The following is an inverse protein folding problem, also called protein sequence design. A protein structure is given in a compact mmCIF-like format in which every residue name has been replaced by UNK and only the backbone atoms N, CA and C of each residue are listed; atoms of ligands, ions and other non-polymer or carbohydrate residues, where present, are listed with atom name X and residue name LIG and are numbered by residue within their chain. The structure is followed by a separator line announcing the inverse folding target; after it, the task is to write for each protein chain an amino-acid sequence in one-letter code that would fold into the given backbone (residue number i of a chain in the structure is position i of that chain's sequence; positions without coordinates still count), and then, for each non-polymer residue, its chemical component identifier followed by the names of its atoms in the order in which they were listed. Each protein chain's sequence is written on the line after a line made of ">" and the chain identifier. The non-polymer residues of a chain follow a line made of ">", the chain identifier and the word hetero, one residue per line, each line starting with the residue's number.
data_IF_651175517012
#
_entry.id   IF_651175517012
#
_cell.length_a   1.000
_cell.length_b   1.000
_cell.length_c   1.000
_cell.angle_alpha   90.00
_cell.angle_beta   90.00
_cell.angle_gamma   90.00
#
_symmetry.space_group_name_H-M   'P 1'
#
loop_
_entity.id
_entity.type
_entity.pdbx_description
1 polymer ?
#
# COMPACT_ATOMS: atom_id res chain seq x y z
N UNK A 1 -29.04 -0.57 -1.57
CA UNK A 1 -27.85 -1.08 -1.35
C UNK A 1 -27.29 -2.01 -2.34
N UNK A 2 -27.53 -2.96 -2.78
CA UNK A 2 -27.19 -4.11 -3.26
C UNK A 2 -26.71 -3.35 -4.63
N UNK A 3 -27.79 -2.49 -5.59
CA UNK A 3 -27.95 -1.75 -6.66
C UNK A 3 -26.38 -0.91 -6.69
N UNK A 4 -26.51 0.18 -5.80
CA UNK A 4 -25.17 1.31 -5.58
C UNK A 4 -23.91 0.35 -5.18
N UNK A 5 -23.93 -0.99 -4.29
CA UNK A 5 -22.75 -1.74 -3.64
C UNK A 5 -22.31 -2.05 -4.89
N UNK A 6 -22.87 -2.77 -5.73
CA UNK A 6 -22.81 -3.72 -6.81
C UNK A 6 -22.24 -2.29 -8.15
N UNK A 7 -22.89 -1.99 -7.95
CA UNK A 7 -21.71 -1.15 -9.44
C UNK A 7 -20.95 -0.35 -9.38
N UNK A 8 -20.79 0.15 -8.04
CA UNK A 8 -19.43 0.54 -7.64
C UNK A 8 -18.44 -0.73 -7.23
N UNK A 9 -18.73 -1.87 -6.81
CA UNK A 9 -17.56 -3.39 -6.95
C UNK A 9 -17.47 -3.17 -7.98
N UNK A 10 -18.35 -3.16 -9.46
CA UNK A 10 -17.87 -3.83 -10.50
C UNK A 10 -16.84 -2.73 -11.38
N UNK A 11 -16.82 -1.66 -10.99
CA UNK A 11 -15.88 -1.19 -11.80
C UNK A 11 -14.35 -0.80 -10.74
N UNK A 12 -14.66 -1.05 -9.62
CA UNK A 12 -13.37 -1.52 -8.62
C UNK A 12 -12.87 -2.97 -9.00
N UNK A 13 -13.52 -3.75 -9.58
CA UNK A 13 -13.22 -5.09 -10.05
C UNK A 13 -12.74 -4.74 -11.32
N UNK A 14 -13.53 -4.34 -11.91
CA UNK A 14 -13.00 -3.92 -13.60
C UNK A 14 -11.62 -2.58 -13.82
N UNK A 15 -11.60 -2.19 -12.77
CA UNK A 15 -10.13 -1.34 -13.02
C UNK A 15 -8.79 -2.38 -12.18
N UNK A 16 -9.40 -3.37 -11.13
CA UNK A 16 -8.50 -4.46 -10.67
C UNK A 16 -7.44 -5.11 -11.61
N UNK A 17 -9.01 -5.52 -12.76
CA UNK A 17 -8.53 -6.61 -13.93
C UNK A 17 -7.78 -5.18 -15.24
N UNK A 18 -8.06 -4.43 -15.27
CA UNK A 18 -7.31 -3.86 -15.95
C UNK A 18 -5.82 -3.51 -15.67
N UNK A 19 -5.62 -2.87 -14.48
CA UNK A 19 -4.29 -3.18 -13.72
C UNK A 19 -3.56 -4.60 -13.53
N UNK A 20 -4.14 -5.46 -13.48
CA UNK A 20 -3.79 -6.75 -13.55
C UNK A 20 -3.49 -7.08 -14.94
N UNK A 21 -3.98 -6.62 -15.95
CA UNK A 21 -3.20 -6.59 -17.57
C UNK A 21 -2.23 -5.97 -18.01
N UNK A 22 -2.05 -4.45 -17.42
CA UNK A 22 -1.12 -3.60 -18.03
C UNK A 22 0.32 -3.39 -16.38
N UNK A 23 1.06 -3.10 -18.11
CA UNK A 23 2.61 -3.21 -17.58
C UNK A 23 3.35 -1.86 -17.14
N UNK A 24 2.52 -1.44 -16.04
CA UNK A 24 3.13 -0.15 -15.44
C UNK A 24 2.49 -0.11 -14.45
N UNK A 25 3.41 1.22 -13.39
CA UNK A 25 2.57 1.31 -12.19
C UNK A 25 1.38 1.58 -12.16
N UNK A 26 0.36 1.65 -11.23
CA UNK A 26 -1.40 2.16 -11.27
C UNK A 26 -1.24 3.16 -9.74
N UNK A 27 0.14 3.07 -8.68
CA UNK A 27 -0.13 4.01 -7.71
C UNK A 27 1.39 4.39 -7.50
N UNK A 28 1.60 5.17 -6.94
CA UNK A 28 2.88 5.47 -6.08
C UNK A 28 3.33 4.73 -5.71
N UNK A 29 4.65 4.35 -5.50
CA UNK A 29 5.99 3.94 -5.13
C UNK A 29 5.42 1.92 -4.96
N UNK A 30 4.73 1.58 -5.96
CA UNK A 30 4.56 0.04 -6.78
C UNK A 30 6.55 0.02 -7.30
N UNK A 31 6.86 0.87 -7.98
CA UNK A 31 7.87 0.63 -8.63
C UNK A 31 8.90 0.00 -7.56
N UNK A 32 9.13 1.25 -6.12
CA UNK A 32 9.96 0.33 -5.24
C UNK A 32 9.96 -1.50 -4.84
N UNK A 33 8.51 -1.44 -4.74
CA UNK A 33 8.43 -3.47 -4.30
C UNK A 33 8.65 -3.76 -5.98
N UNK A 34 8.44 -3.49 -6.81
CA UNK A 34 8.40 -4.33 -8.23
C UNK A 34 9.81 -4.57 -8.15
N UNK A 35 10.92 -3.32 -8.05
CA UNK A 35 12.56 -3.49 -7.65
C UNK A 35 12.96 -4.36 -7.01
N UNK A 36 12.67 -4.44 -5.58
CA UNK A 36 12.94 -5.35 -4.29
C UNK A 36 12.62 -7.01 -5.14
N UNK A 37 11.95 -7.07 -5.82
CA UNK A 37 11.00 -8.05 -6.22
C UNK A 37 12.32 -8.55 -7.50
N UNK A 38 12.31 -7.85 -8.32
CA UNK A 38 13.14 -8.10 -9.15
C UNK A 38 14.88 -8.51 -8.91
N UNK A 39 14.87 -7.56 -7.79
CA UNK A 39 16.35 -8.24 -7.03
C UNK A 39 16.61 -9.06 -6.60
N UNK A 40 15.16 -9.98 -5.79
CA UNK A 40 15.36 -11.01 -5.50
C UNK A 40 15.19 -12.13 -6.25
N UNK A 41 14.73 -11.88 -7.23
CA UNK A 41 14.22 -13.02 -8.77
C UNK A 41 15.81 -13.26 -9.37
N UNK A 42 16.62 -12.14 -9.70
CA UNK A 42 18.41 -12.26 -9.81
C UNK A 42 19.02 -12.67 -8.77
N UNK A 43 18.27 -13.48 -7.91
CA UNK A 43 19.09 -13.70 -6.49
C UNK A 43 20.05 -13.05 -5.59
N UNK A 44 19.61 -11.85 -5.79
CA UNK A 44 20.13 -10.79 -4.53
C UNK A 44 19.44 -10.34 -3.53
N UNK A 45 19.71 -9.64 -2.50
CA UNK A 45 19.27 -9.13 -1.63
C UNK A 45 18.89 -7.50 -1.80
N UNK A 46 17.48 -7.43 -1.66
CA UNK A 46 17.18 -6.27 -1.53
C UNK A 46 17.52 -5.08 -0.06
N UNK A 47 17.90 -5.86 0.71
CA UNK A 47 18.23 -5.50 2.54
C UNK A 47 19.49 -5.22 2.33
N UNK A 48 20.39 -5.95 1.36
CA UNK A 48 22.25 -5.64 1.66
C UNK A 48 22.42 -4.31 0.98
N UNK A 49 23.67 -4.17 1.15
CA UNK A 49 23.95 -2.97 1.10
C UNK A 49 24.30 -2.61 -1.02
N UNK A 50 23.28 -1.85 -1.15
CA UNK A 50 23.13 -0.87 -2.79
C UNK A 50 24.28 -1.13 -2.64
N UNK A 51 24.03 -0.74 -4.28
CA UNK A 51 25.45 -0.59 -5.50
C UNK A 51 25.79 0.99 -5.10
N UNK A 52 27.28 1.65 -5.28
CA UNK A 52 27.12 2.37 -5.16
C UNK A 52 26.86 3.71 -6.03
N UNK A 53 26.02 4.78 -5.28
CA UNK A 53 25.30 5.65 -6.28
C UNK A 53 23.75 5.23 -6.21
N UNK A 54 23.20 4.17 -6.19
CA UNK A 54 22.06 3.76 -5.95
C UNK A 54 21.54 3.50 -4.43
N UNK A 55 19.80 3.53 -4.76
CA UNK A 55 19.20 3.94 -3.71
C UNK A 55 18.09 2.98 -3.58
N UNK A 56 18.09 2.15 -2.76
CA UNK A 56 17.10 0.84 -2.44
C UNK A 56 16.08 1.05 -0.94
N UNK A 57 14.76 1.62 -1.15
CA UNK A 57 13.90 1.46 -0.18
C UNK A 57 13.50 0.06 0.80
N UNK A 58 13.62 -0.77 -0.14
CA UNK A 58 13.30 -2.36 0.70
C UNK A 58 12.41 -1.60 2.12
N UNK A 59 11.74 -0.93 1.78
CA UNK A 59 10.81 -0.48 3.15
C UNK A 59 9.51 -1.53 3.51
N UNK A 60 9.25 -2.43 3.40
CA UNK A 60 8.37 -3.60 3.75
C UNK A 60 8.96 -5.04 4.19
N UNK A 61 8.70 -5.86 4.80
CA UNK A 61 9.31 -7.50 5.06
C UNK A 61 9.36 -8.03 4.37
N UNK A 62 10.07 -9.29 4.59
CA UNK A 62 10.40 -9.60 2.40
C UNK A 62 8.98 -10.55 2.07
N UNK A 63 7.87 -10.23 2.29
CA UNK A 63 6.54 -11.59 2.39
C UNK A 63 6.45 -11.03 0.78
N UNK A 64 5.98 -9.53 0.88
CA UNK A 64 5.06 -9.19 -0.08
C UNK A 64 6.53 -9.07 -1.79
N UNK A 65 8.07 -8.90 -1.17
CA UNK A 65 8.76 -8.98 -2.07
C UNK A 65 9.21 -10.97 -2.79
N UNK A 66 9.18 -11.25 -2.00
CA UNK A 66 9.00 -12.83 -2.78
C UNK A 66 7.69 -13.07 -3.92
N UNK A 67 6.76 -12.63 -3.17
CA UNK A 67 5.40 -12.94 -4.06
C UNK A 67 5.93 -11.85 -5.13
N UNK A 68 6.13 -11.10 -5.34
CA UNK A 68 6.53 -10.13 -6.44
C UNK A 68 7.31 -10.78 -7.52
N UNK A 69 8.44 -11.21 -6.79
CA UNK A 69 9.44 -12.09 -7.33
C UNK A 69 8.96 -13.35 -8.33
N UNK A 70 8.23 -13.80 -7.42
CA UNK A 70 7.89 -15.14 -8.21
C UNK A 70 6.94 -14.78 -9.49
N UNK A 71 6.45 -13.51 -9.44
CA UNK A 71 6.06 -13.23 -10.71
C UNK A 71 6.44 -12.84 -12.04
N UNK A 72 7.95 -12.03 -11.47
CA UNK A 72 8.93 -11.57 -12.37
C UNK A 72 9.02 -12.00 -13.99
N UNK A 73 9.02 -13.47 -13.95
CA UNK A 73 9.00 -13.69 -15.77
C UNK A 73 7.62 -13.45 -16.43
N UNK A 74 6.31 -12.86 -15.86
CA UNK A 74 5.09 -13.00 -16.35
C UNK A 74 4.90 -11.16 -16.56
N UNK A 75 5.57 -10.26 -15.62
CA UNK A 75 5.94 -9.00 -15.40
C UNK A 75 6.35 -8.61 -14.14
N UNK A 76 6.77 -7.17 -13.86
CA UNK A 76 7.46 -6.78 -12.68
C UNK A 76 6.08 -6.88 -11.59
N UNK A 77 4.75 -6.38 -12.27
CA UNK A 77 3.74 -5.99 -11.13
C UNK A 77 2.72 -7.06 -11.23
N UNK A 78 3.09 -8.00 -12.00
CA UNK A 78 1.85 -9.30 -12.23
C UNK A 78 1.17 -9.67 -10.42
N UNK A 79 2.33 -10.98 -10.35
CA UNK A 79 1.86 -11.92 -8.88
C UNK A 79 1.77 -10.93 -7.79
N UNK A 80 2.56 -10.09 -7.16
CA UNK A 80 1.93 -9.25 -5.97
C UNK A 80 0.52 -8.58 -6.47
N UNK A 81 0.28 -8.13 -7.63
CA UNK A 81 -1.36 -7.01 -7.42
C UNK A 81 -2.37 -7.98 -8.13
N UNK A 82 -2.19 -9.80 -8.70
CA UNK A 82 -2.72 -10.82 -8.33
C UNK A 82 -3.19 -11.48 -7.01
N UNK A 83 -2.13 -11.61 -6.63
CA UNK A 83 -2.01 -11.81 -5.01
C UNK A 83 -2.61 -11.11 -3.89
N UNK A 84 -3.15 -9.77 -4.61
CA UNK A 84 -3.76 -8.55 -3.70
C UNK A 84 -5.39 -8.50 -3.96
N UNK A 85 -5.45 -9.09 -5.17
CA UNK A 85 -6.92 -9.05 -5.84
C UNK A 85 -7.28 -10.16 -5.22
N UNK A 86 -6.68 -11.00 -5.07
CA UNK A 86 -7.36 -12.70 -4.68
C UNK A 86 -7.78 -12.53 -2.81
N UNK A 87 -6.53 -11.98 -2.24
CA UNK A 87 -6.46 -11.45 -1.21
C UNK A 87 -7.97 -10.32 -0.66
N UNK A 88 -7.82 -9.54 -1.33
CA UNK A 88 -9.08 -8.54 -1.19
C UNK A 88 -10.64 -9.41 -1.20
N UNK A 89 -10.73 -10.17 -2.70
CA UNK A 89 -12.06 -11.27 -3.19
C UNK A 89 -12.26 -12.27 -2.09
N UNK A 90 -10.77 -12.68 -1.50
CA UNK A 90 -11.08 -13.12 -0.25
C UNK A 90 -11.82 -13.04 1.17
N UNK A 91 -11.60 -11.80 1.86
CA UNK A 91 -12.29 -10.80 2.11
C UNK A 91 -13.55 -10.32 2.04
N UNK A 92 -13.88 -10.05 0.71
CA UNK A 92 -15.39 -10.22 0.50
C UNK A 92 -16.15 -11.31 0.46
N UNK A 93 -15.34 -13.04 -0.08
CA UNK A 93 -15.78 -13.87 -0.14
C UNK A 93 -16.12 -14.43 1.54
N UNK A 94 -15.39 -14.11 2.44
CA UNK A 94 -15.43 -14.19 4.22
C UNK A 94 -17.00 -13.00 4.61
N UNK A 95 -16.74 -12.03 4.14
CA UNK A 95 -17.78 -11.11 3.84
C UNK A 95 -19.26 -11.86 4.01
N UNK A 96 -19.52 -12.70 2.98
CA UNK A 96 -20.57 -13.08 1.71
C UNK A 96 -20.79 -14.11 2.60
N UNK A 97 -19.93 -15.37 3.02
CA UNK A 97 -20.21 -16.61 4.23
C UNK A 97 -20.39 -16.48 4.84
N UNK A 98 -19.93 -15.28 6.01
CA UNK A 98 -20.76 -14.95 7.38
C UNK A 98 -22.42 -14.77 7.05
N UNK A 99 -22.47 -14.04 6.35
CA UNK A 99 -24.17 -13.66 6.56
C UNK A 99 -25.35 -15.25 6.59
N UNK A 100 -24.77 -16.57 6.20
CA UNK A 100 -25.40 -17.78 6.30
C UNK A 100 -26.37 -17.99 5.28
N UNK A 101 -27.74 -18.00 6.03
CA UNK A 101 -28.49 -18.25 5.08
C UNK A 101 -29.29 -16.56 4.04
N UNK A 102 -28.65 -16.15 4.80
CA UNK A 102 -29.07 -14.65 4.16
C UNK A 102 -28.40 -14.13 3.22
N UNK A 103 -27.85 -15.07 1.88
CA UNK A 103 -26.77 -14.71 0.54
C UNK A 103 -27.22 -13.51 -0.07
N UNK A 104 -28.65 -12.67 -0.26
CA UNK A 104 -28.73 -11.54 -0.80
C UNK A 104 -27.72 -10.66 0.38
N UNK A 105 -27.88 -10.69 1.72
CA UNK A 105 -27.86 -9.65 2.30
C UNK A 105 -25.97 -9.14 2.03
N UNK A 106 -25.22 -11.23 2.20
CA UNK A 106 -24.20 -11.43 2.01
C UNK A 106 -23.27 -10.77 1.09
N UNK A 107 -24.04 -11.38 0.05
CA UNK A 107 -23.77 -10.41 -1.43
C UNK A 107 -23.69 -8.53 -1.15
N UNK A 108 -24.84 -7.94 -0.73
CA UNK A 108 -24.65 -6.60 -0.83
C UNK A 108 -23.54 -6.41 0.07
N UNK A 109 -23.32 -6.85 1.12
CA UNK A 109 -22.49 -6.62 2.20
C UNK A 109 -20.25 -6.88 1.43
N UNK A 110 -20.59 -7.56 0.92
CA UNK A 110 -19.20 -8.19 0.25
C UNK A 110 -19.19 -7.21 -0.95
N UNK A 111 -20.17 -6.79 -2.00
CA UNK A 111 -20.04 -5.63 -2.61
C UNK A 111 -19.43 -4.29 -2.00
N UNK A 112 -20.48 -4.34 -1.41
CA UNK A 112 -19.89 -2.79 -0.50
C UNK A 112 -18.35 -2.71 0.44
N UNK A 113 -17.95 -3.72 0.80
CA UNK A 113 -16.43 -3.89 1.09
C UNK A 113 -15.98 -3.45 -0.18
N UNK A 114 -16.12 -4.28 -1.52
CA UNK A 114 -15.42 -4.25 -2.75
C UNK A 114 -15.08 -2.17 -2.57
N UNK A 115 -17.03 -1.42 -2.92
CA UNK A 115 -17.07 -0.12 -3.21
C UNK A 115 -16.57 0.50 -2.27
N UNK A 116 -15.61 0.54 -0.90
CA UNK A 116 -14.96 1.37 -0.13
C UNK A 116 -14.55 1.98 -1.04
N UNK A 117 -14.16 2.90 -0.80
CA UNK A 117 -12.82 3.83 -1.94
C UNK A 117 -11.63 2.96 -0.78
N UNK A 118 -11.02 3.11 -0.23
CA UNK A 118 -9.82 2.62 0.54
C UNK A 118 -9.17 1.11 -0.33
N UNK A 119 -10.68 0.52 -0.46
CA UNK A 119 -10.63 -0.68 -1.02
C UNK A 119 -10.20 -0.82 -2.36
N UNK A 120 -11.44 -0.57 -2.77
CA UNK A 120 -11.04 0.29 -4.63
C UNK A 120 -10.18 0.40 -4.93
N UNK A 121 -9.07 1.33 -4.17
CA UNK A 121 -7.63 2.07 -4.49
C UNK A 121 -6.59 1.03 -4.34
N UNK A 122 -6.77 0.63 -3.50
CA UNK A 122 -5.31 -0.30 -2.78
C UNK A 122 -5.51 -1.77 -2.67
N UNK A 123 -7.47 -2.27 -3.13
CA UNK A 123 -7.58 -3.71 -3.65
C UNK A 123 -6.38 -4.18 -4.44
N UNK A 124 -5.89 -3.74 -5.62
CA UNK A 124 -5.71 -4.76 -6.44
C UNK A 124 -4.03 -3.69 -6.60
N UNK A 125 -3.43 -3.32 -4.99
CA UNK A 125 -1.80 -3.11 -5.08
C UNK A 125 -0.55 -3.66 -5.37
N UNK A 126 0.34 -3.21 -6.04
CA UNK A 126 1.59 -4.07 -5.70
C UNK A 126 2.15 -3.76 -4.52
N UNK A 127 1.34 -3.86 -3.36
CA UNK A 127 1.91 -3.00 -2.27
C UNK A 127 1.48 -4.72 -0.86
N UNK A 128 2.28 -4.43 0.10
CA UNK A 128 1.69 -5.31 1.28
C UNK A 128 0.56 -5.57 1.86
N UNK A 129 -0.08 -3.83 2.04
CA UNK A 129 -1.59 -3.96 2.62
C UNK A 129 -2.49 -5.54 2.32
N UNK A 130 -2.84 -5.46 1.23
CA UNK A 130 -3.97 -6.51 0.80
C UNK A 130 -3.74 -7.44 1.38
N UNK A 131 -2.15 -8.39 1.80
CA UNK A 131 -1.95 -9.40 2.01
C UNK A 131 -2.15 -9.57 3.38
N UNK A 132 -1.55 -7.95 4.04
CA UNK A 132 -1.59 -8.23 6.05
C UNK A 132 -3.06 -8.40 6.04
N UNK A 133 -4.20 -7.13 5.51
CA UNK A 133 -5.20 -7.09 6.30
C UNK A 133 -6.36 -8.24 5.87
N UNK A 134 -5.59 -9.44 4.75
CA UNK A 134 -6.80 -10.27 4.56
C UNK A 134 -6.07 -11.92 5.68
N UNK A 135 -4.79 -12.06 5.42
CA UNK A 135 -4.48 -12.52 6.76
C UNK A 135 -4.68 -12.40 8.12
N UNK A 136 -4.38 -10.51 8.51
CA UNK A 136 -5.46 -10.66 9.81
C UNK A 136 -6.83 -10.85 9.98
N UNK A 137 -7.48 -10.84 8.98
CA UNK A 137 -8.93 -10.95 8.85
C UNK A 137 -8.82 -12.49 9.16
N UNK A 138 -8.19 -13.84 8.33
CA UNK A 138 -8.21 -15.23 8.66
C UNK A 138 -8.03 -15.41 10.11
N UNK A 139 -7.05 -15.20 10.24
CA UNK A 139 -6.25 -15.11 11.47
C UNK A 139 -7.57 -14.83 12.79
N UNK A 140 -8.29 -13.57 12.91
CA UNK A 140 -9.50 -12.98 13.43
C UNK A 140 -10.69 -14.68 13.61
N UNK A 141 -11.01 -14.20 12.18
CA UNK A 141 -11.88 -15.55 11.87
C UNK A 141 -11.71 -17.29 12.02
N UNK A 142 -10.61 -17.46 12.05
CA UNK A 142 -9.94 -18.79 12.50
C UNK A 142 -9.99 -19.40 13.76
N UNK A 143 -9.47 -18.08 14.17
CA UNK A 143 -9.49 -18.44 15.94
C UNK A 143 -10.64 -19.15 16.40
N UNK A 144 -10.45 -20.46 17.52
CA UNK A 144 -11.12 -21.21 17.74
C UNK A 144 -10.49 -22.02 18.34
N UNK A 145 -11.25 -23.51 19.34
CA UNK A 145 -10.65 -24.01 20.41
C UNK A 145 -9.71 -25.10 19.88
N UNK A 146 -10.28 -25.63 18.51
CA UNK A 146 -9.47 -26.85 17.53
C UNK A 146 -8.01 -26.66 17.18
N UNK A 147 -7.13 -27.34 17.38
CA UNK A 147 -5.63 -27.35 17.46
C UNK A 147 -5.86 -26.63 15.75
N UNK A 148 -6.37 -27.19 14.85
CA UNK A 148 -5.93 -27.11 13.48
C UNK A 148 -6.29 -25.64 12.74
N UNK A 149 -7.91 -24.78 13.34
CA UNK A 149 -8.36 -23.66 13.63
C UNK A 149 -7.42 -22.73 14.23
N UNK A 150 -6.56 -22.74 15.80
CA UNK A 150 -5.52 -22.52 15.87
C UNK A 150 -4.55 -22.50 15.53
N UNK A 151 -3.82 -23.28 14.68
CA UNK A 151 -2.95 -23.59 13.81
C UNK A 151 -2.54 -22.39 12.86
N UNK A 152 -4.17 -22.60 11.73
CA UNK A 152 -4.46 -21.91 10.71
C UNK A 152 -4.09 -20.28 11.81
N UNK A 153 -4.86 -19.87 12.76
CA UNK A 153 -5.14 -18.67 13.28
C UNK A 153 -3.94 -17.90 13.30
N UNK A 154 -2.90 -18.80 14.24
CA UNK A 154 -1.55 -18.28 14.83
C UNK A 154 -0.65 -18.16 13.04
N UNK A 155 -0.33 -18.85 12.43
CA UNK A 155 0.20 -18.73 11.61
C UNK A 155 -0.01 -17.60 10.17
N UNK A 156 -1.93 -17.43 9.88
CA UNK A 156 -2.25 -16.50 9.70
C UNK A 156 -1.42 -15.22 10.46
N UNK A 157 -1.49 -14.79 11.62
CA UNK A 157 -1.07 -13.83 12.49
C UNK A 157 0.16 -13.36 12.47
N UNK A 158 1.18 -14.31 12.39
CA UNK A 158 2.30 -14.82 12.17
C UNK A 158 2.75 -13.57 11.02
N UNK A 159 2.12 -14.32 9.43
CA UNK A 159 2.56 -13.79 8.03
C UNK A 159 2.05 -12.42 7.85
N UNK A 160 1.03 -12.10 8.90
CA UNK A 160 0.09 -10.64 8.43
C UNK A 160 0.89 -9.92 9.37
N UNK A 161 1.86 -10.09 10.48
CA UNK A 161 2.28 -9.04 11.24
C UNK A 161 4.09 -9.34 9.89
N UNK A 162 4.75 -10.43 9.57
CA UNK A 162 5.58 -10.44 9.01
C UNK A 162 5.13 -10.11 7.16
N UNK A 163 4.44 -9.53 6.34
CA UNK A 163 4.01 -8.49 5.91
C UNK A 163 3.86 -7.16 5.35
N UNK A 164 3.36 -7.07 7.12
CA UNK A 164 3.04 -5.65 7.40
C UNK A 164 3.43 -5.51 8.66
N UNK A 165 3.90 -4.93 9.62
CA UNK A 165 4.39 -4.66 11.11
C UNK A 165 3.22 -3.97 11.98
N UNK A 166 2.58 -3.13 11.17
CA UNK A 166 1.30 -2.51 11.49
C UNK A 166 0.22 -3.25 12.02
N UNK A 167 0.03 -4.71 10.94
CA UNK A 167 -1.04 -5.62 11.27
C UNK A 167 -0.81 -6.23 13.21
N UNK A 168 0.42 -5.94 13.65
CA UNK A 168 0.59 -6.16 15.16
C UNK A 168 -0.68 -5.41 15.73
N UNK A 169 -0.79 -4.24 15.73
CA UNK A 169 -1.57 -3.52 16.07
C UNK A 169 -3.19 -4.34 16.36
N UNK A 170 -4.01 -4.26 15.61
CA UNK A 170 -5.18 -4.96 15.16
C UNK A 170 -5.27 -6.66 16.05
N UNK A 171 -3.98 -7.23 15.82
CA UNK A 171 -3.59 -8.43 17.00
C UNK A 171 -4.29 -8.63 18.00
N UNK A 172 -2.95 -7.17 18.69
CA UNK A 172 -2.71 -7.29 19.87
C UNK A 172 -4.17 -6.93 20.91
N UNK A 173 -4.59 -6.50 19.88
CA UNK A 173 -6.22 -5.83 20.59
C UNK A 173 -7.15 -7.25 20.52
N UNK A 174 -6.98 -8.11 19.85
CA UNK A 174 -8.05 -9.25 19.20
C UNK A 174 -7.09 -10.17 20.31
N UNK A 175 -5.77 -10.20 19.85
CA UNK A 175 -5.11 -11.16 21.24
C UNK A 175 -5.56 -11.26 22.72
N UNK A 176 -5.50 -9.90 23.22
CA UNK A 176 -5.82 -9.44 24.68
C UNK A 176 -7.30 -9.19 25.00
N UNK A 177 -8.07 -9.10 23.64
CA UNK A 177 -9.61 -9.86 24.29
C UNK A 177 -9.68 -11.50 24.24
N UNK A 178 -8.69 -12.27 23.41
CA UNK A 178 -9.27 -13.58 23.55
C UNK A 178 -8.04 -13.71 25.04
N UNK A 179 -7.23 -13.73 25.31
CA UNK A 179 -6.58 -13.73 26.70
C UNK A 179 -7.57 -13.64 27.73
N UNK A 180 -8.55 -12.85 27.60
CA UNK A 180 -9.50 -12.27 28.80
C UNK A 180 -10.92 -13.24 28.28
N UNK A 181 -10.93 -13.39 27.49
CA UNK A 181 -12.40 -13.80 27.26
C UNK A 181 -12.77 -15.84 27.15
N UNK A 182 -11.33 -15.92 26.52
CA UNK A 182 -10.82 -17.19 25.62
C UNK A 182 -9.98 -17.99 25.89
N UNK A 183 -8.93 -17.89 26.91
CA UNK A 183 -7.46 -17.78 27.26
C UNK A 183 -7.20 -19.41 26.66
N UNK A 184 -7.63 -20.26 26.61
CA UNK A 184 -7.22 -21.28 26.27
C UNK A 184 -7.11 -21.47 24.35
N UNK A 185 -8.12 -20.29 23.92
CA UNK A 185 -8.06 -20.09 22.55
C UNK A 185 -6.89 -19.28 22.03
N UNK A 186 -6.44 -18.15 23.15
CA UNK A 186 -5.26 -17.23 22.75
C UNK A 186 -4.26 -17.91 23.09
N UNK A 187 -3.77 -18.76 24.39
CA UNK A 187 -2.13 -19.64 24.01
C UNK A 187 -2.20 -20.45 23.06
N UNK A 188 -2.95 -21.00 22.28
CA UNK A 188 -3.17 -22.27 21.21
C UNK A 188 -2.79 -21.41 20.12
N UNK A 189 -3.14 -20.67 20.15
CA UNK A 189 -3.04 -19.15 18.93
C UNK A 189 -1.73 -18.69 18.75
N UNK A 190 -1.24 -17.98 19.87
CA UNK A 190 -0.48 -17.39 20.49
C UNK A 190 0.83 -18.73 20.02
N UNK A 191 0.68 -19.34 20.54
CA UNK A 191 2.31 -20.94 20.23
C UNK A 191 2.04 -21.14 18.55
N UNK A 192 0.85 -20.74 17.68
CA UNK A 192 0.96 -21.67 16.52
C UNK A 192 1.45 -20.37 15.90
N UNK A 193 1.61 -19.23 16.19
CA UNK A 193 1.58 -17.97 15.75
C UNK A 193 3.42 -18.03 16.25
N UNK A 194 3.89 -18.43 17.59
CA UNK A 194 5.00 -18.18 17.61
C UNK A 194 5.92 -19.23 16.98
N UNK A 195 5.72 -20.46 16.73
CA UNK A 195 6.52 -21.44 15.74
C UNK A 195 6.30 -20.67 14.56
N UNK A 196 5.35 -20.32 13.77
CA UNK A 196 5.57 -20.00 12.64
C UNK A 196 6.27 -18.56 12.16
N UNK A 197 6.30 -17.79 13.34
CA UNK A 197 7.54 -16.40 13.46
C UNK A 197 9.12 -17.25 13.57
N UNK A 198 8.81 -18.50 14.13
CA UNK A 198 10.25 -19.01 14.55
C UNK A 198 10.91 -19.48 13.15
N UNK A 199 10.04 -20.03 12.33
CA UNK A 199 10.25 -20.68 11.08
C UNK A 199 10.24 -19.27 9.82
N UNK A 200 10.00 -18.70 9.69
CA UNK A 200 9.70 -17.59 9.01
C UNK A 200 10.67 -17.09 9.15
N UNK A 201 11.20 -16.75 10.52
CA UNK A 201 12.49 -15.78 10.65
C UNK A 201 13.62 -16.65 10.56
N UNK A 202 13.43 -17.69 10.44
CA UNK A 202 15.01 -18.51 9.94
C UNK A 202 14.95 -18.61 8.79
N UNK A 203 14.04 -18.41 7.86
CA UNK A 203 13.67 -18.40 6.59
C UNK A 203 14.37 -16.91 6.29
N UNK A 204 14.09 -16.23 7.21
CA UNK A 204 14.56 -14.97 6.57
C UNK A 204 16.27 -14.00 7.05
N UNK A 205 16.34 -15.33 8.26
CA UNK A 205 17.88 -15.15 8.60
C UNK A 205 18.62 -15.55 7.63
N UNK A 206 18.33 -17.05 7.07
CA UNK A 206 19.11 -17.65 6.36
C UNK A 206 19.28 -16.85 4.31
N UNK A 207 18.25 -15.88 4.33
CA UNK A 207 18.16 -15.31 2.69
C UNK A 207 18.90 -14.20 3.04
N UNK A 208 18.42 -13.45 3.67
CA UNK A 208 18.68 -12.15 4.11
C UNK A 208 19.31 -11.22 4.86
N UNK A 209 20.40 -10.17 4.24
CA UNK A 209 20.93 -9.35 5.69
C UNK A 209 19.92 -8.88 6.89
N UNK A 210 20.64 -9.26 7.71
CA UNK A 210 19.06 -9.12 9.15
C UNK A 210 19.73 -7.34 9.65
N UNK A 211 20.97 -6.68 9.46
CA UNK A 211 21.44 -5.46 10.16
C UNK A 211 20.64 -4.39 8.82
N UNK A 212 20.58 -4.90 7.41
CA UNK A 212 20.01 -4.13 6.42
C UNK A 212 18.75 -4.54 6.52
N UNK A 213 17.96 -5.46 7.01
CA UNK A 213 16.24 -5.34 6.77
C UNK A 213 16.37 -4.35 8.48
N UNK A 214 16.88 -4.74 9.31
CA UNK A 214 16.75 -3.43 10.36
C UNK A 214 16.31 -1.86 10.09
N UNK A 215 17.55 -1.80 9.14
CA UNK A 215 17.84 -0.72 8.81
C UNK A 215 16.55 -0.09 8.04
N UNK A 216 16.39 -1.07 6.96
CA UNK A 216 15.25 -1.17 5.92
C UNK A 216 13.75 -0.94 6.66
N UNK A 217 13.68 -1.80 7.28
CA UNK A 217 12.08 -2.16 7.46
C UNK A 217 12.11 -1.14 9.53
N UNK A 218 12.36 -0.86 10.04
CA UNK A 218 12.52 -0.42 11.04
C UNK A 218 13.54 1.54 10.92
N UNK A 219 14.55 1.86 10.83
CA UNK A 219 15.25 2.84 10.90
C UNK A 219 14.61 3.91 9.98
N UNK A 220 15.03 3.43 8.65
CA UNK A 220 14.53 4.02 7.33
C UNK A 220 12.98 4.37 7.58
N UNK A 221 11.93 3.77 7.94
CA UNK A 221 11.01 4.02 8.22
C UNK A 221 10.35 4.98 9.40
N UNK A 222 11.42 5.42 10.02
CA UNK A 222 11.00 6.48 11.04
C UNK A 222 10.61 8.06 10.56
N UNK A 223 9.70 7.63 9.69
CA UNK A 223 9.74 9.62 9.17
C UNK A 223 9.49 10.25 10.11
N UNK A 224 8.99 11.73 9.92
CA UNK A 224 8.30 12.31 10.99
C UNK A 224 6.78 12.50 11.59
N UNK A 225 6.62 12.78 12.56
CA UNK A 225 4.96 12.39 12.90
C UNK A 225 4.57 13.91 12.84
N UNK A 226 3.50 14.17 11.61
CA UNK A 226 2.90 15.15 11.46
C UNK A 226 1.67 15.01 12.25
N UNK A 227 1.43 15.40 13.62
CA UNK A 227 -0.13 15.19 14.24
C UNK A 227 -1.14 16.03 13.85
N UNK A 228 -0.84 16.95 13.02
CA UNK A 228 -1.92 17.84 12.80
C UNK A 228 -2.77 17.50 10.86
N UNK A 229 -2.64 16.02 10.72
CA UNK A 229 -2.84 15.67 10.01
C UNK A 229 -3.89 14.43 10.23
N UNK A 230 -3.50 14.26 11.45
CA UNK A 230 -4.58 13.33 12.07
C UNK A 230 -6.22 13.53 12.03
N UNK A 231 -6.52 14.83 12.10
CA UNK A 231 -8.06 15.55 12.28
C UNK A 231 -8.25 15.66 10.55
N UNK A 232 -7.73 15.68 9.79
CA UNK A 232 -8.19 15.18 8.64
C UNK A 232 -8.41 14.16 8.14
N UNK A 233 -7.40 13.45 8.45
CA UNK A 233 -7.23 11.42 8.22
C UNK A 233 -8.52 11.11 8.74
N UNK A 234 -8.80 11.38 10.30
CA UNK A 234 -9.79 11.11 11.00
C UNK A 234 -11.21 11.52 10.16
N UNK A 235 -11.72 12.77 9.35
CA UNK A 235 -12.58 13.08 9.24
C UNK A 235 -12.85 12.56 7.67
N UNK A 236 -11.73 12.10 6.71
CA UNK A 236 -11.81 11.62 5.79
C UNK A 236 -11.99 9.78 6.04
N UNK A 237 -11.88 9.32 6.99
CA UNK A 237 -11.94 8.10 7.65
C UNK A 237 -13.77 7.95 7.82
N UNK A 238 -14.76 8.89 8.87
CA UNK A 238 -15.67 8.77 8.99
C UNK A 238 -16.62 9.26 7.66
N UNK A 239 -15.80 9.76 6.72
CA UNK A 239 -16.76 9.61 5.51
C UNK A 239 -16.05 9.02 4.64
N UNK A 240 -15.30 7.99 4.47
CA UNK A 240 -15.42 6.85 3.98
C UNK A 240 -16.03 5.55 4.32
N UNK A 241 -16.08 5.53 5.57
CA UNK A 241 -16.38 4.53 6.39
C UNK A 241 -17.29 4.44 7.75
N UNK A 242 -18.08 5.71 8.13
CA UNK A 242 -18.31 6.22 9.64
C UNK A 242 -19.29 5.07 9.96
N UNK A 243 -20.14 5.12 9.04
CA UNK A 243 -21.13 4.15 9.25
C UNK A 243 -21.46 2.70 9.05
N UNK A 244 -20.26 2.19 9.07
CA UNK A 244 -19.64 0.82 8.73
C UNK A 244 -18.47 0.59 10.36
N UNK A 245 -17.69 1.64 10.59
CA UNK A 245 -17.61 0.85 12.48
C UNK A 245 -18.81 1.24 13.11
N UNK A 246 -19.61 2.47 13.10
CA UNK A 246 -20.30 2.27 14.14
C UNK A 246 -21.39 1.61 14.13
N UNK A 247 -21.42 0.76 13.10
CA UNK A 247 -23.04 -0.31 13.23
C UNK A 247 -21.76 -1.68 13.16
N UNK A 248 -20.48 -1.56 13.20
CA UNK A 248 -20.25 -2.69 13.45
C UNK A 248 -19.31 -2.92 15.19
N UNK A 249 -19.16 -1.57 15.68
CA UNK A 249 -19.21 -1.57 17.01
C UNK A 249 -20.02 -2.22 17.81
N UNK A 250 -21.35 -2.50 17.48
CA UNK A 250 -22.42 -3.13 18.00
C UNK A 250 -22.80 -4.40 18.02
N UNK A 251 -21.79 -4.80 17.11
CA UNK A 251 -21.55 -6.27 16.95
C UNK A 251 -21.78 -7.02 18.43
N UNK A 252 -22.20 -8.14 18.36
CA UNK A 252 -22.46 -8.72 19.64
C UNK A 252 -20.72 -10.02 19.83
N UNK A 253 -20.67 -10.23 18.45
CA UNK A 253 -19.02 -10.97 18.44
C UNK A 253 -18.22 -10.31 18.70
N UNK A 254 -17.68 -10.62 20.48
CA UNK A 254 -16.74 -9.69 20.67
C UNK A 254 -15.15 -9.33 20.38
N UNK A 255 -14.71 -10.55 19.24
CA UNK A 255 -13.60 -10.53 18.45
C UNK A 255 -13.76 -9.85 17.43
N UNK A 256 -14.17 -9.88 16.66
CA UNK A 256 -14.40 -8.29 15.70
C UNK A 256 -15.04 -7.32 15.89
N UNK A 257 -15.56 -7.19 17.20
CA UNK A 257 -15.09 -5.90 18.28
C UNK A 257 -14.02 -5.46 18.50
N UNK A 258 -13.16 -6.07 19.12
CA UNK A 258 -11.92 -6.12 19.51
C UNK A 258 -10.97 -6.01 18.34
N UNK A 259 -11.47 -6.50 16.91
CA UNK A 259 -10.75 -6.39 15.88
C UNK A 259 -10.71 -4.92 15.28
N UNK A 260 -11.73 -4.16 14.66
CA UNK A 260 -12.75 -2.70 14.97
C UNK A 260 -11.91 -1.50 15.61
N UNK A 261 -12.14 -1.68 17.08
CA UNK A 261 -11.31 -1.16 17.86
C UNK A 261 -9.45 -0.95 17.91
N UNK A 262 -9.01 -2.44 17.38
CA UNK A 262 -7.29 -2.32 16.66
C UNK A 262 -7.62 -1.62 16.04
N UNK A 263 -8.29 -1.88 14.77
CA UNK A 263 -8.04 -1.20 13.69
C UNK A 263 -8.22 0.53 13.41
N UNK A 264 -9.32 1.10 14.14
CA UNK A 264 -8.97 2.27 14.83
C UNK A 264 -7.71 2.66 15.17
N UNK A 265 -6.90 2.03 16.26
CA UNK A 265 -5.89 2.03 16.69
C UNK A 265 -4.34 2.57 15.44
N UNK A 266 -4.79 1.79 14.30
CA UNK A 266 -3.76 1.66 12.86
C UNK A 266 -3.73 3.34 12.31
N UNK A 267 -5.18 3.69 12.47
CA UNK A 267 -4.99 5.44 11.92
C UNK A 267 -4.34 6.37 12.98
N UNK A 268 -3.95 6.03 13.87
CA UNK A 268 -2.85 6.96 14.78
C UNK A 268 -1.48 6.88 14.49
N UNK A 269 -1.61 5.69 13.41
CA UNK A 269 0.28 5.86 12.28
C UNK A 269 -0.30 6.61 11.28
N UNK A 270 -1.56 6.77 10.74
CA UNK A 270 -1.70 7.55 10.04
C UNK A 270 -0.71 8.99 9.90
N UNK A 271 -0.76 9.32 11.34
CA UNK A 271 -0.46 10.73 11.49
C UNK A 271 1.80 11.23 11.25
N UNK A 272 2.27 9.93 10.43
CA UNK A 272 3.55 9.69 9.86
C UNK A 272 3.60 10.53 8.49
N UNK A 273 4.47 11.06 7.50
CA UNK A 273 4.62 11.75 6.47
C UNK A 273 4.21 10.60 5.89
N UNK A 274 4.00 10.61 4.64
CA UNK A 274 3.68 9.71 3.27
C UNK A 274 2.81 8.77 3.98
N UNK A 275 1.54 8.91 5.05
CA UNK A 275 1.02 8.33 5.16
C UNK A 275 -0.21 9.23 4.26
N UNK A 276 -1.72 7.83 3.72
CA UNK A 276 -2.80 8.26 3.35
C UNK A 276 -3.95 7.13 3.49
N UNK A 277 -4.90 7.15 2.84
CA UNK A 277 -5.99 6.35 2.85
C UNK A 277 -5.87 4.82 2.93
N UNK A 278 -4.78 4.21 2.71
CA UNK A 278 -4.09 3.20 2.82
C UNK A 278 -4.44 2.66 4.50
N UNK A 279 -4.32 3.00 5.68
CA UNK A 279 -4.71 2.87 6.78
C UNK A 279 -5.87 3.06 7.29
N UNK A 280 -6.61 3.11 6.50
CA UNK A 280 -8.25 2.86 6.62
C UNK A 280 -8.69 0.76 6.49
N UNK A 281 -8.12 0.91 5.56
CA UNK A 281 -7.83 -1.25 5.23
C UNK A 281 -8.55 -1.33 6.03
N UNK A 282 -7.55 -1.61 7.37
CA UNK A 282 -7.88 -2.81 8.24
C UNK A 282 -9.50 -2.40 9.35
N UNK A 283 -9.73 -1.35 9.29
CA UNK A 283 -10.43 -0.74 9.93
C UNK A 283 -11.94 -0.97 9.11
N UNK A 284 -11.88 -0.86 7.70
CA UNK A 284 -12.90 -1.17 6.45
C UNK A 284 -13.11 -2.78 6.62
N UNK A 285 -11.92 -3.59 6.43
CA UNK A 285 -12.31 -5.03 6.73
C UNK A 285 -12.85 -5.26 7.98
N UNK A 286 -12.40 -4.72 9.14
CA UNK A 286 -13.13 -5.23 10.53
C UNK A 286 -14.18 -4.71 10.82
N UNK A 287 -14.95 -3.56 10.28
CA UNK A 287 -16.03 -3.27 10.16
C UNK A 287 -16.56 -3.88 9.26
N UNK A 288 -16.98 -4.20 8.22
CA UNK A 288 -17.43 -4.92 7.03
C UNK A 288 -17.73 -6.36 7.53
N UNK A 289 -16.83 -7.22 8.09
CA UNK A 289 -17.00 -8.40 9.01
C UNK A 289 -17.63 -7.96 10.47
N UNK A 290 -17.46 -7.22 10.94
CA UNK A 290 -18.79 -6.71 11.98
C UNK A 290 -20.18 -6.77 12.17
N UNK A 291 -20.37 -5.96 11.04
CA UNK A 291 -21.52 -5.26 10.58
C UNK A 291 -22.49 -6.54 9.56
N UNK A 292 -21.50 -7.50 9.02
CA UNK A 292 -22.86 -8.80 8.88
C UNK A 292 -23.47 -9.13 9.63
N UNK A 293 -23.01 -9.49 10.84
CA UNK A 293 -23.44 -10.17 12.02
C UNK A 293 -24.46 -9.23 12.68
N UNK A 294 -24.34 -7.95 12.22
CA UNK A 294 -25.21 -6.89 13.04
C UNK A 294 -26.76 -6.72 12.05
N UNK A 295 -26.39 -7.03 10.86
CA UNK A 295 -27.20 -7.08 9.73
C UNK A 295 -28.29 -7.53 9.57
N UNK A 296 -27.94 -9.08 9.63
CA UNK A 296 -27.97 -10.61 9.69
C UNK A 296 -29.03 -10.77 10.56
N UNK A 297 -29.13 -9.76 11.70
CA UNK A 297 -30.00 -9.80 13.16
C UNK A 297 -31.12 -8.33 12.89
N UNK A 298 -30.58 -7.37 12.47
CA UNK A 298 -31.40 -6.47 12.10
C UNK A 298 -32.67 -6.24 11.02
N UNK A 299 -33.86 -6.16 11.30
CA UNK A 299 -34.57 -6.12 10.38
C UNK A 299 -35.17 -4.42 10.10
N UNK A 300 -34.84 -3.56 10.33
CA UNK A 300 -34.62 -1.84 10.05
C UNK A 300 -33.83 -1.81 8.53
N UNK A 301 -34.58 -0.94 7.77
CA UNK A 301 -34.31 -0.77 6.22
C UNK A 301 -33.59 0.64 5.84
N UNK A 302 -33.20 0.98 7.78
CA UNK A 302 -32.61 2.47 7.45
C UNK A 302 -31.10 2.33 7.53
N UNK A 303 -30.80 0.68 7.80
CA UNK A 303 -29.35 0.12 7.66
C UNK A 303 -28.48 0.02 6.59
N UNK A 304 -29.55 -0.68 5.52
CA UNK A 304 -29.31 -0.62 4.33
C UNK A 304 -28.81 0.73 3.16
N UNK A 305 -29.79 1.43 3.86
CA UNK A 305 -29.77 3.11 3.24
C UNK A 305 -28.68 4.02 3.55
N UNK A 306 -28.32 3.99 5.12
CA UNK A 306 -27.18 4.53 5.40
C UNK A 306 -26.05 4.17 5.06
N UNK A 307 -25.90 2.32 4.62
CA UNK A 307 -25.01 1.99 4.08
C UNK A 307 -24.58 2.47 2.63
N UNK A 308 -24.99 2.54 2.01
CA UNK A 308 -25.43 2.74 0.62
C UNK A 308 -25.29 4.13 0.73
N UNK A 309 -25.94 5.52 1.43
CA UNK A 309 -25.52 6.54 1.46
C UNK A 309 -23.86 6.66 1.75
N UNK A 310 -23.51 5.84 2.59
CA UNK A 310 -22.01 6.18 2.78
C UNK A 310 -20.87 6.10 2.23
N UNK A 311 -21.84 4.57 0.80
CA UNK A 311 -20.42 4.33 -0.51
C UNK A 311 -20.58 5.67 -1.11
N UNK A 312 -21.88 6.25 -1.39
CA UNK A 312 -22.08 7.54 -2.58
C UNK A 312 -21.33 8.74 -1.79
N UNK A 313 -21.43 9.18 -0.54
CA UNK A 313 -21.10 9.97 -0.08
C UNK A 313 -18.90 10.01 -0.01
N UNK A 314 -18.61 8.18 0.44
CA UNK A 314 -17.44 8.17 -0.01
C UNK A 314 -16.69 8.18 -1.55
N UNK A 315 -17.21 7.96 -2.26
CA UNK A 315 -17.72 7.87 -3.33
C UNK A 315 -17.51 9.37 -4.14
N UNK A 316 -18.27 10.19 -4.16
CA UNK A 316 -18.34 11.70 -4.14
C UNK A 316 -17.30 12.73 -3.56
N UNK A 317 -17.07 12.37 -2.35
CA UNK A 317 -15.83 13.51 -1.60
C UNK A 317 -14.47 12.38 -2.58
N UNK A 318 -14.07 11.56 -2.70
CA UNK A 318 -12.73 11.02 -2.83
C UNK A 318 -12.48 10.43 -4.65
N UNK A 319 -13.59 10.93 -5.36
CA UNK A 319 -13.27 10.78 -7.06
C UNK A 319 -13.73 11.60 -7.76
N UNK A 320 -14.43 13.03 -7.53
CA UNK A 320 -14.36 14.12 -8.53
C UNK A 320 -12.94 14.87 -8.01
N UNK A 321 -12.24 14.51 -9.65
CA UNK A 321 -11.30 16.01 -10.18
C UNK A 321 -10.14 16.31 -9.19
N UNK A 322 -8.84 15.70 -10.01
CA UNK A 322 -7.49 16.24 -9.10
C UNK A 322 -7.20 16.12 -7.59
N UNK A 323 -8.11 15.09 -7.37
CA UNK A 323 -7.57 15.01 -5.68
C UNK A 323 -6.10 14.00 -5.68
N UNK A 324 -5.00 15.00 -6.17
CA UNK A 324 -3.87 14.93 -5.80
C UNK A 324 -3.28 15.11 -4.17
N UNK A 325 -3.36 14.97 -3.43
CA UNK A 325 -3.32 15.25 -2.17
C UNK A 325 -2.93 14.11 -0.96
N UNK A 326 -4.17 13.27 -1.36
CA UNK A 326 -4.56 12.23 0.21
C UNK A 326 -4.71 10.80 -0.08
N UNK A 327 -5.09 10.18 -1.21
CA UNK A 327 -5.54 9.17 -1.51
C UNK A 327 -5.14 7.93 -1.93
N UNK A 328 -3.96 8.21 -2.42
CA UNK A 328 -2.67 7.31 -3.15
C UNK A 328 -3.81 7.00 -4.68
N UNK A 329 -3.79 8.53 -5.29
CA UNK A 329 -4.10 8.54 -6.48
C UNK A 329 -4.03 7.53 -7.41
N UNK A 330 -4.74 6.99 -8.16
CA UNK A 330 -5.03 6.14 -9.55
C UNK A 330 -3.98 6.61 -10.59
N UNK A 331 -3.45 6.29 -10.79
CA UNK A 331 -2.61 6.74 -12.40
C UNK A 331 -2.82 5.81 -13.47
N UNK A 332 -2.53 6.14 -15.01
CA UNK A 332 -2.93 5.09 -15.72
C UNK A 332 -1.70 4.85 -16.01
N UNK A 333 -1.48 3.30 -15.67
CA UNK A 333 -0.62 2.32 -16.30
C UNK A 333 0.05 2.28 -17.59
N UNK A 334 -0.86 2.97 -18.21
CA UNK A 334 -0.04 3.28 -19.63
C UNK A 334 0.74 4.03 -20.15
N UNK A 335 1.14 5.44 -18.99
CA UNK A 335 1.84 6.11 -19.13
C UNK A 335 3.89 5.31 -19.08
N UNK A 336 3.72 4.55 -18.50
CA UNK A 336 4.87 3.11 -18.98
C UNK A 336 5.94 3.54 -20.28
N UNK A 337 4.64 3.23 -21.14
CA UNK A 337 5.17 3.53 -22.59
C UNK A 337 5.95 4.63 -22.94
N UNK A 338 5.93 6.02 -22.14
CA UNK A 338 6.17 6.92 -22.19
C UNK A 338 7.84 7.19 -22.45
N UNK A 339 8.18 5.53 -21.38
CA UNK A 339 9.59 5.68 -21.20
C UNK A 339 10.01 4.67 -22.00
N UNK A 340 9.39 3.53 -22.97
CA UNK A 340 9.76 2.78 -23.55
C UNK A 340 11.15 3.04 -24.47
N UNK A 341 11.24 4.28 -24.69
CA UNK A 341 12.41 4.87 -25.97
C UNK A 341 13.88 5.54 -24.78
N UNK A 342 13.24 4.49 -23.58
CA UNK A 342 14.95 5.20 -22.69
C UNK A 342 15.76 4.27 -22.97
N UNK A 343 17.36 4.82 -23.09
CA UNK A 343 18.51 3.57 -23.13
C UNK A 343 18.86 3.36 -21.73
N UNK A 344 18.72 1.72 -22.13
CA UNK A 344 18.91 1.11 -20.58
C UNK A 344 20.00 0.90 -19.99
N UNK A 345 21.39 1.24 -20.66
CA UNK A 345 22.40 1.50 -20.01
C UNK A 345 22.31 3.01 -19.50
N UNK A 346 22.00 3.55 -19.49
CA UNK A 346 22.11 5.07 -19.41
C UNK A 346 21.09 4.85 -17.67
N UNK A 347 21.72 6.03 -16.94
CA UNK A 347 21.22 6.59 -15.55
C UNK A 347 19.93 7.40 -16.07
N UNK A 348 18.43 6.98 -15.27
CA UNK A 348 17.96 8.11 -14.85
C UNK A 348 16.94 7.89 -14.03
N UNK A 349 16.92 8.91 -13.70
CA UNK A 349 15.89 9.45 -12.03
C UNK A 349 14.53 9.42 -12.65
N UNK A 350 13.63 8.66 -11.76
CA UNK A 350 12.05 9.28 -12.09
C UNK A 350 11.15 9.01 -10.94
N UNK A 351 10.35 10.15 -10.38
CA UNK A 351 9.24 9.95 -9.26
C UNK A 351 8.92 8.29 -8.83
N UNK A 352 8.07 7.87 -9.53
CA UNK A 352 7.81 6.66 -9.68
C UNK A 352 8.26 5.92 -10.39
N UNK A 353 9.63 5.23 -9.79
CA UNK A 353 10.35 4.68 -10.14
C UNK A 353 10.18 3.30 -11.06
N UNK A 354 8.35 2.88 -10.82
CA UNK A 354 7.87 1.42 -11.99
C UNK A 354 8.01 2.14 -12.98
N UNK A 355 7.96 3.21 -13.73
CA UNK A 355 8.04 3.53 -15.29
C UNK A 355 9.48 3.22 -15.86
N UNK A 356 10.38 2.97 -14.71
CA UNK A 356 11.50 2.57 -15.16
C UNK A 356 11.65 0.85 -15.30
N UNK A 357 11.23 0.47 -14.36
CA UNK A 357 11.10 -0.75 -13.62
C UNK A 357 10.38 -1.84 -14.53
N UNK A 358 9.13 -0.87 -15.30
CA UNK A 358 8.10 -1.89 -16.76
C UNK A 358 9.34 -1.69 -18.10
N UNK A 359 10.28 -0.97 -17.96
CA UNK A 359 11.22 -1.00 -19.36
C UNK A 359 11.96 -1.73 -18.91
N UNK A 360 11.91 -2.76 -18.06
CA UNK A 360 13.62 -3.02 -17.64
C UNK A 360 14.83 -2.48 -17.33
N UNK A 361 14.53 -1.41 -16.44
CA UNK A 361 15.49 -0.17 -16.43
C UNK A 361 15.64 -0.21 -14.69
N UNK A 362 16.76 -1.03 -14.86
CA UNK A 362 17.08 -0.58 -13.14
C UNK A 362 16.94 1.02 -12.32
N UNK A 363 16.27 1.63 -11.92
CA UNK A 363 15.89 2.33 -11.33
C UNK A 363 17.36 2.98 -10.25
N UNK A 364 17.97 4.23 -10.53
CA UNK A 364 19.35 4.80 -9.40
C UNK A 364 18.84 4.78 -7.89
N UNK A 365 17.39 5.64 -8.19
CA UNK A 365 16.53 5.64 -6.86
C UNK A 365 15.19 5.44 -6.84
N UNK A 366 14.74 3.87 -6.35
CA UNK A 366 13.58 3.22 -6.64
C UNK A 366 12.25 4.02 -5.27
N UNK A 367 12.20 4.83 -4.08
CA UNK A 367 11.94 5.70 -3.71
C UNK A 367 11.88 6.97 -3.59
N UNK A 368 11.68 7.81 -4.98
CA UNK A 368 12.02 9.45 -4.15
C UNK A 368 11.66 10.30 -3.20
N UNK A 369 10.18 9.89 -2.77
CA UNK A 369 10.01 10.16 -1.53
C UNK A 369 11.21 9.71 -0.40
N UNK A 370 10.84 8.42 -0.17
CA UNK A 370 11.70 8.36 1.13
C UNK A 370 13.32 8.66 1.03
N UNK A 371 13.68 8.57 0.02
CA UNK A 371 15.10 8.97 -0.36
C UNK A 371 15.01 10.37 0.37
N UNK A 372 14.33 11.63 -0.40
CA UNK A 372 14.24 13.05 -0.39
C UNK A 372 13.90 13.16 1.44
N UNK A 373 13.06 12.22 1.98
CA UNK A 373 13.00 12.33 3.54
C UNK A 373 14.41 12.19 4.36
N UNK A 374 15.16 11.26 3.88
CA UNK A 374 15.85 10.24 4.59
C UNK A 374 17.32 11.25 4.39
N UNK A 375 17.52 12.08 3.47
CA UNK A 375 18.32 13.14 3.15
C UNK A 375 17.93 14.50 4.05
N UNK A 376 16.90 14.76 3.85
CA UNK A 376 16.28 16.18 4.37
C UNK A 376 16.50 15.76 6.00
N UNK A 377 16.35 14.42 6.72
CA UNK A 377 16.63 14.61 8.32
C UNK A 377 18.31 14.04 8.40
N UNK A 378 19.00 14.04 7.63
CA UNK A 378 20.47 13.80 7.85
C UNK A 378 20.81 12.31 8.17
N UNK A 379 20.13 11.21 7.66
CA UNK A 379 19.74 9.98 7.50
C UNK A 379 20.48 9.28 6.88
N UNK A 380 20.85 9.79 5.19
CA UNK A 380 21.60 9.86 4.28
C UNK A 380 22.57 10.70 3.93
N UNK A 381 23.57 10.76 3.20
CA UNK A 381 24.08 11.74 2.28
C UNK A 381 23.37 11.96 1.10
N UNK A 382 23.49 12.92 0.19
CA UNK A 382 22.75 13.69 -0.84
C UNK A 382 24.00 13.16 -1.70
N UNK A 383 24.01 12.10 -3.10
CA UNK A 383 24.57 11.96 -3.43
C UNK A 383 23.52 12.16 -4.83
N UNK A 384 22.10 12.15 -4.74
CA UNK A 384 21.86 12.46 -6.23
C UNK A 384 21.49 14.00 -7.09
N UNK A 385 21.92 14.48 -5.89
CA UNK A 385 21.46 16.01 -6.28
C UNK A 385 23.15 16.66 -6.95
N UNK A 386 23.88 16.33 -6.52
CA UNK A 386 25.12 16.70 -7.31
C UNK A 386 25.42 16.16 -8.57
N UNK A 387 24.69 14.92 -8.81
CA UNK A 387 25.19 14.39 -9.83
C UNK A 387 23.96 14.83 -10.94
N UNK A 388 22.68 15.55 -10.36
CA UNK A 388 21.67 16.32 -11.68
C UNK A 388 22.65 17.34 -12.17
N UNK A 389 23.08 18.27 -10.84
CA UNK A 389 23.42 19.20 -11.20
C UNK A 389 24.58 18.98 -12.28
N UNK A 390 25.70 17.73 -12.18
CA UNK A 390 26.78 17.48 -12.94
C UNK A 390 26.10 16.75 -14.41
N UNK A 391 24.49 16.88 -14.67
CA UNK A 391 23.85 16.30 -15.73
C UNK A 391 24.60 14.65 -16.17
N UNK A 392 24.11 14.45 -15.25
CA UNK A 392 24.43 12.57 -15.05
C UNK A 392 23.92 11.73 -15.47
N UNK A 393 22.71 12.57 -15.04
CA UNK A 393 21.04 11.40 -15.60
C UNK A 393 21.00 11.52 -17.09
N UNK A 394 20.48 10.76 -17.66
CA UNK A 394 20.16 10.87 -19.27
C UNK A 394 18.91 11.79 -19.15
N UNK A 395 17.76 11.08 -18.48
CA UNK A 395 16.57 11.88 -18.18
C UNK A 395 16.21 11.94 -16.81
N UNK A 396 15.28 12.59 -16.38
CA UNK A 396 14.40 12.71 -14.81
C UNK A 396 13.00 12.91 -15.34
N UNK A 397 12.29 12.28 -14.76
CA UNK A 397 10.28 12.09 -14.50
C UNK A 397 9.95 12.30 -13.40
N UNK A 398 9.31 13.45 -13.51
CA UNK A 398 8.26 13.90 -12.52
C UNK A 398 6.56 13.36 -13.22
N UNK A 399 6.24 13.15 -11.89
CA UNK A 399 4.21 13.30 -12.11
C UNK A 399 3.54 14.57 -12.41
N UNK A 400 4.92 15.47 -11.83
CA UNK A 400 4.04 16.82 -11.80
C UNK A 400 5.37 17.96 -11.52
N UNK A 401 4.86 19.17 -12.65
CA UNK A 401 5.81 20.10 -13.47
C UNK A 401 6.36 20.43 -12.03
N UNK A 402 7.47 20.50 -12.40
CA UNK A 402 9.12 20.65 -11.58
C UNK A 402 8.98 22.55 -10.96
N UNK A 403 8.24 23.04 -11.96
CA UNK A 403 8.35 24.50 -11.93
C UNK A 403 7.30 25.18 -11.12
N UNK A 404 6.15 24.46 -11.59
CA UNK A 404 5.08 24.48 -10.34
C UNK A 404 4.95 24.34 -8.51
N UNK A 405 5.98 23.20 -8.76
CA UNK A 405 6.06 22.65 -7.43
C UNK A 405 5.59 23.35 -6.21
N UNK A 406 5.78 24.32 -5.85
CA UNK A 406 5.12 24.62 -4.58
C UNK A 406 3.93 24.99 -4.67
N UNK A 407 2.76 24.74 -6.26
CA UNK A 407 1.88 25.02 -6.14
C UNK A 407 0.85 23.70 -5.77
N UNK A 408 1.97 22.60 -5.86
CA UNK A 408 1.18 21.06 -6.15
C UNK A 408 0.96 21.13 -4.84
N UNK A 409 -0.54 19.95 -4.76
CA UNK A 409 -0.63 19.30 -3.57
C UNK A 409 0.69 18.68 -1.81
N UNK A 410 0.19 18.88 -1.32
CA UNK A 410 0.99 18.83 -0.26
C UNK A 410 1.56 17.34 -0.41
N UNK A 411 1.42 16.32 -0.79
CA UNK A 411 2.05 15.12 -0.91
C UNK A 411 2.76 14.95 -2.54
N UNK A 412 2.30 15.48 -3.05
CA UNK A 412 3.57 15.66 -4.33
C UNK A 412 4.51 16.44 -3.52
N UNK A 413 4.83 17.38 -2.96
CA UNK A 413 5.88 18.64 -2.49
C UNK A 413 6.64 17.75 -1.45
N UNK A 414 6.16 16.51 -1.18
CA UNK A 414 7.04 15.73 -0.46
C UNK A 414 7.79 14.69 -0.71
N UNK A 415 7.01 14.16 -2.28
CA UNK A 415 8.30 13.35 -3.00
C UNK A 415 9.50 13.92 -3.73
N UNK A 416 9.66 15.30 -3.92
CA UNK A 416 10.78 16.24 -4.44
C UNK A 416 11.80 17.02 -3.14
N UNK A 417 12.31 16.82 -3.03
CA UNK A 417 13.14 17.92 -2.17
C UNK A 417 12.90 19.68 -3.15
N UNK A 418 13.10 20.53 -2.31
CA UNK A 418 13.15 21.72 -3.27
C UNK A 418 14.57 22.21 -3.48
N UNK A 419 15.43 21.66 -2.95
CA UNK A 419 16.72 21.90 -3.43
C UNK A 419 17.22 20.75 -4.76
N UNK A 420 16.24 19.33 -5.04
CA UNK A 420 16.70 18.44 -5.90
C UNK A 420 16.11 19.21 -7.06
N UNK A 421 14.33 20.03 -6.93
CA UNK A 421 13.60 20.30 -7.74
C UNK A 421 14.21 21.27 -8.55
N UNK A 422 15.13 22.51 -7.97
CA UNK A 422 15.51 23.51 -8.27
C UNK A 422 16.96 23.08 -9.00
N UNK A 423 17.79 21.89 -8.69
CA UNK A 423 18.85 21.55 -9.39
C UNK A 423 18.39 20.82 -10.66
N UNK A 424 17.76 19.82 -10.70
CA UNK A 424 16.60 19.52 -11.83
C UNK A 424 16.36 20.78 -13.10
N UNK A 425 15.58 21.58 -12.90
CA UNK A 425 15.13 23.21 -13.49
C UNK A 425 16.42 24.00 -13.80
N UNK A 426 17.80 23.64 -12.96
CA UNK A 426 18.98 24.34 -13.45
C UNK A 426 19.78 23.80 -14.32
N UNK A 427 20.00 22.50 -14.41
CA UNK A 427 20.80 21.70 -14.67
C UNK A 427 19.88 20.98 -16.43
N UNK A 428 18.79 20.47 -16.37
CA UNK A 428 17.88 20.12 -17.24
C UNK A 428 16.76 21.27 -17.98
N UNK A 429 16.25 20.41 -19.42
CA UNK A 429 14.99 21.43 -19.49
C UNK A 429 13.91 20.80 -20.23
N UNK A 430 12.68 21.01 -19.73
CA UNK A 430 11.51 20.19 -20.21
C UNK A 430 11.61 19.44 -21.58
N UNK A 431 11.53 18.74 -21.84
CA UNK A 431 11.46 17.83 -23.22
C UNK A 431 9.84 17.22 -24.03
N UNK A 432 9.25 16.69 -23.05
CA UNK A 432 8.01 15.89 -22.48
C UNK A 432 7.24 16.45 -21.92
N UNK A 433 6.07 16.34 -21.82
CA UNK A 433 5.13 17.16 -21.26
C UNK A 433 3.56 16.16 -21.61
N UNK A 434 3.08 15.59 -21.01
CA UNK A 434 2.12 15.06 -20.81
C UNK A 434 1.30 14.40 -19.45
N UNK A 435 -0.05 14.17 -19.58
CA UNK A 435 -0.41 13.89 -17.96
C UNK A 435 -0.12 13.26 -17.08
N UNK A 436 0.11 13.39 -16.01
CA UNK A 436 1.03 12.94 -15.09
C UNK A 436 2.47 12.55 -15.39
N UNK A 437 2.75 13.05 -16.44
CA UNK A 437 4.22 12.43 -16.61
C UNK A 437 5.32 13.82 -17.53
N UNK A 438 6.00 14.22 -16.81
CA UNK A 438 6.94 15.19 -17.01
C UNK A 438 8.32 14.89 -17.20
N UNK A 439 8.96 14.92 -18.78
CA UNK A 439 10.36 14.28 -18.77
C UNK A 439 11.27 15.41 -19.07
N UNK A 440 12.31 15.36 -18.45
CA UNK A 440 13.09 16.78 -18.72
C UNK A 440 14.80 15.87 -18.91
N UNK A 441 15.31 16.50 -20.03
CA UNK A 441 16.90 15.89 -20.50
C UNK A 441 17.96 17.20 -20.36
N UNK A 442 18.89 16.74 -20.32
CA UNK A 442 20.05 18.31 -19.99
C UNK A 442 20.14 18.95 -20.71
N UNK A 443 20.34 20.10 -20.50
CA UNK A 443 20.76 21.13 -21.11
C UNK A 443 21.91 21.06 -21.87
N UNK A 444 21.98 20.76 -23.16
CA UNK A 444 23.42 20.81 -23.76
C UNK A 444 23.97 21.99 -24.04
N UNK A 445 24.85 22.16 -23.18
CA UNK A 445 26.09 22.94 -23.25
C UNK A 445 26.38 22.74 -24.40
N UNK A 446 25.97 24.11 -25.90
CA UNK A 446 27.26 24.10 -26.82
C UNK A 446 28.00 24.40 -26.10
N UNK A 447 29.01 23.50 -26.32
CA UNK A 447 30.51 23.92 -26.44
C UNK A 447 30.79 24.74 -27.53
N UNK A 448 30.84 25.66 -27.81
CA UNK A 448 31.40 26.26 -28.41
C UNK A 448 32.98 25.37 -28.88
N UNK A 449 33.26 24.89 -29.73
CA UNK A 449 34.48 24.34 -29.92
C UNK A 449 34.71 25.37 -31.13
N UNK A 450 35.18 26.57 -30.64
CA UNK A 450 35.42 27.99 -31.72
C UNK A 450 36.79 28.05 -31.30
N UNK A 451 37.30 26.88 -32.93
CA UNK A 451 38.70 27.23 -33.52
C UNK A 451 39.80 27.28 -32.70
#
# INVERSE_FOLDING_TARGET
>A
MLVVAGALALRAVLLWLFALMANGPVMYGEGAVAHAGAIIARGGDPYGPARAGTFVAANYSPLAYIVSALGESVGPFFALRLASIVATLGVAVAIAWRAGERRLQGLALAASFLALVPVEVWGPAHRSDPLAIALTALAVLTAGPSRGRAGIAGASAALAVYAKPTSLLPLAVVFAYLLWRERSVALRTIAAAAVTALVVGAITLARFDVAGLFDHVVRRNQLPVDLGQLPSLAIACLIAIGVFIAVGLRTQDGRLRAYVAGGALVLLLGAREGATINYFLDLSVASCLAVVTVATRAQSPLLPLALAAQLVLGALFFRPLDATATTGAWSDPRRAALASDLARTSPHLAEESGVLVANGIDPIVDDLFLWSRLVASGAIVDDVTPRILNSEFATVIAEVPLEGLDSAPAFERQRWSATLARAVLTAYRLDLSADHFYKYVPRRILVRHGQ
#
